data_IF_369310462841
#
_entry.id   IF_369310462841
#
_cell.length_a   1.000
_cell.length_b   1.000
_cell.length_c   1.000
_cell.angle_alpha   90.00
_cell.angle_beta   90.00
_cell.angle_gamma   90.00
#
_symmetry.space_group_name_H-M   'P 1'
#
loop_
_entity.id
_entity.type
_entity.pdbx_description
1 polymer ?
#
# COMPACT_ATOMS: atom_id res chain seq x y z
N UNK A 1 -9.16 -15.14 2.77
CA UNK A 1 -8.60 -14.08 2.38
C UNK A 1 -7.44 -13.95 1.45
N UNK A 2 -6.40 -14.05 1.69
CA UNK A 2 -5.44 -14.05 1.14
C UNK A 2 -5.12 -14.83 0.12
N UNK A 3 -5.76 -15.49 -0.40
CA UNK A 3 -5.81 -16.24 -1.91
C UNK A 3 -6.25 -15.48 -2.73
N UNK A 4 -7.58 -14.80 -2.35
CA UNK A 4 -8.14 -13.81 -3.22
C UNK A 4 -6.96 -12.64 -3.56
N UNK A 5 -6.59 -11.45 -2.75
CA UNK A 5 -5.48 -10.76 -2.73
C UNK A 5 -4.42 -11.78 -3.38
N UNK A 6 -3.60 -12.52 -3.25
CA UNK A 6 -2.80 -13.52 -4.45
C UNK A 6 -3.24 -13.22 -5.43
N UNK A 7 -4.89 -13.27 -5.92
CA UNK A 7 -5.23 -13.51 -7.28
C UNK A 7 -5.44 -12.44 -7.96
N UNK A 8 -5.63 -11.36 -7.40
CA UNK A 8 -5.81 -9.89 -7.40
C UNK A 8 -4.11 -9.27 -7.59
N UNK A 9 -3.03 -9.61 -7.78
CA UNK A 9 -1.89 -9.47 -7.56
C UNK A 9 -1.14 -10.12 -8.70
N UNK A 10 -1.80 -11.66 -8.75
CA UNK A 10 -1.13 -12.21 -10.36
C UNK A 10 -2.18 -11.53 -11.80
N UNK A 11 -3.15 -10.97 -11.39
CA UNK A 11 -4.36 -10.72 -12.39
C UNK A 11 -3.24 -8.97 -12.55
N UNK A 12 -2.92 -8.71 -11.73
CA UNK A 12 -2.08 -7.39 -12.68
C UNK A 12 -1.14 -7.18 -12.78
N UNK A 13 -0.57 -8.59 -13.16
CA UNK A 13 0.39 -8.70 -14.21
C UNK A 13 1.95 -7.87 -14.11
N UNK A 14 2.05 -7.36 -13.08
CA UNK A 14 3.11 -6.35 -13.01
C UNK A 14 4.68 -7.17 -12.48
N UNK A 15 4.49 -8.56 -12.26
CA UNK A 15 5.97 -9.71 -11.90
C UNK A 15 5.48 -10.54 -10.88
N UNK A 16 6.44 -11.27 -10.66
CA UNK A 16 6.52 -12.27 -9.74
C UNK A 16 5.35 -11.65 -8.40
N UNK A 17 4.76 -12.58 -7.95
CA UNK A 17 3.76 -12.47 -7.11
C UNK A 17 4.37 -13.08 -5.38
N UNK A 18 4.68 -13.07 -4.43
CA UNK A 18 5.05 -13.70 -3.25
C UNK A 18 4.35 -12.73 -1.85
N UNK A 19 3.71 -13.96 -1.28
CA UNK A 19 3.37 -13.82 0.00
C UNK A 19 4.44 -14.14 0.95
N UNK A 20 4.60 -12.78 2.02
CA UNK A 20 5.07 -12.61 3.25
C UNK A 20 4.31 -12.98 4.07
N UNK A 21 4.60 -13.93 5.06
CA UNK A 21 3.82 -14.38 6.42
C UNK A 21 4.66 -14.97 7.80
N UNK A 22 4.51 -14.56 8.58
CA UNK A 22 4.44 -15.57 9.51
C UNK A 22 3.92 -16.51 10.59
N UNK A 23 2.45 -17.01 9.64
CA UNK A 23 1.82 -18.05 9.93
C UNK A 23 1.75 -19.13 8.82
N UNK A 24 2.16 -20.11 9.41
CA UNK A 24 2.30 -21.35 8.44
C UNK A 24 0.93 -21.86 7.60
N UNK A 25 -0.15 -21.52 8.44
CA UNK A 25 -1.47 -21.95 8.14
C UNK A 25 -2.04 -20.89 6.94
N UNK A 26 -1.07 -19.73 6.93
CA UNK A 26 -1.28 -18.68 5.38
C UNK A 26 -0.54 -19.19 4.68
N UNK A 27 0.61 -19.83 4.70
CA UNK A 27 1.42 -20.32 4.03
C UNK A 27 1.21 -21.53 2.90
N UNK A 28 0.41 -22.06 4.10
CA UNK A 28 -0.08 -23.24 3.28
C UNK A 28 -1.04 -23.50 2.70
N UNK A 29 -2.05 -21.91 2.93
CA UNK A 29 -3.42 -21.75 1.80
C UNK A 29 -2.58 -21.71 0.79
N UNK A 30 -2.02 -20.66 0.38
CA UNK A 30 -1.14 -20.03 -0.57
C UNK A 30 -0.50 -20.71 -1.40
N UNK A 31 0.31 -22.26 -0.81
CA UNK A 31 0.71 -23.09 -1.49
C UNK A 31 -0.40 -23.92 -1.95
N UNK A 32 -1.60 -24.19 -1.54
CA UNK A 32 -2.34 -25.11 -1.87
C UNK A 32 -2.94 -24.12 -3.26
N UNK A 33 -3.18 -23.11 -2.83
CA UNK A 33 -3.30 -22.04 -4.14
C UNK A 33 -2.87 -21.90 -5.41
N UNK A 34 -1.51 -22.72 -5.66
CA UNK A 34 -0.46 -22.32 -6.49
C UNK A 34 0.30 -21.32 -6.51
N UNK A 35 0.20 -20.44 -5.48
CA UNK A 35 1.11 -19.48 -4.99
C UNK A 35 2.44 -19.82 -4.65
N UNK A 36 3.25 -18.51 -4.36
CA UNK A 36 4.35 -18.33 -3.74
C UNK A 36 4.67 -17.63 -2.03
N UNK A 37 5.24 -18.75 -1.39
CA UNK A 37 4.86 -17.55 -0.21
C UNK A 37 6.52 -17.99 0.73
N UNK A 38 6.55 -16.85 1.53
CA UNK A 38 7.80 -17.56 2.62
C UNK A 38 7.41 -16.98 3.90
N UNK A 39 8.26 -17.73 4.73
CA UNK A 39 8.40 -17.70 6.48
C UNK A 39 8.88 -16.48 6.71
N UNK A 40 8.72 -15.57 7.44
CA UNK A 40 9.51 -14.03 7.48
C UNK A 40 9.24 -14.57 9.09
N UNK A 41 9.69 -13.42 9.84
CA UNK A 41 10.26 -13.83 11.45
C UNK A 41 8.72 -12.90 12.15
N UNK A 42 8.65 -13.50 12.91
CA UNK A 42 7.22 -13.60 13.62
C UNK A 42 7.20 -11.45 14.02
N UNK A 43 8.54 -11.13 14.14
CA UNK A 43 8.49 -9.66 15.73
C UNK A 43 8.95 -8.59 14.43
N UNK A 44 8.78 -8.85 13.36
CA UNK A 44 8.62 -7.49 12.16
C UNK A 44 7.66 -6.47 12.59
N UNK A 45 8.30 -5.19 12.79
CA UNK A 45 7.25 -4.05 13.73
C UNK A 45 6.05 -3.40 12.75
N UNK A 46 6.87 -3.58 11.14
CA UNK A 46 5.81 -3.45 9.85
C UNK A 46 5.70 -4.31 9.00
N UNK A 47 4.67 -3.72 8.11
CA UNK A 47 4.36 -4.95 6.59
C UNK A 47 5.54 -4.47 5.85
N UNK A 48 6.46 -3.30 5.91
CA UNK A 48 7.77 -3.10 5.12
C UNK A 48 8.74 -3.71 4.96
N UNK A 49 8.91 -4.17 6.79
CA UNK A 49 10.33 -4.56 7.33
C UNK A 49 9.79 -6.09 7.01
N UNK A 50 8.43 -6.49 6.72
CA UNK A 50 8.35 -8.82 6.57
C UNK A 50 8.56 -8.37 5.30
N UNK A 51 7.89 -7.52 4.27
CA UNK A 51 8.66 -7.51 2.95
C UNK A 51 9.59 -6.97 2.46
N UNK A 52 10.45 -6.88 2.90
CA UNK A 52 12.07 -6.60 2.81
C UNK A 52 12.54 -7.82 3.01
N UNK A 53 12.54 -8.29 4.63
CA UNK A 53 12.88 -9.66 4.52
C UNK A 53 12.79 -11.09 3.40
N UNK A 54 11.43 -11.11 3.34
CA UNK A 54 10.83 -11.89 1.99
C UNK A 54 11.05 -11.85 0.76
N UNK A 55 11.87 -10.06 -0.01
CA UNK A 55 12.02 -9.70 -1.02
C UNK A 55 13.76 -10.22 -0.87
N UNK A 56 14.58 -9.73 0.12
CA UNK A 56 16.19 -10.41 0.60
C UNK A 56 16.23 -12.18 -0.29
N UNK A 57 15.44 -12.78 0.97
CA UNK A 57 15.32 -13.99 0.54
C UNK A 57 14.86 -14.57 -0.47
N UNK A 58 13.95 -14.07 -1.05
CA UNK A 58 13.76 -14.60 -2.34
C UNK A 58 14.24 -13.90 -3.83
N UNK A 59 14.73 -12.72 -3.68
CA UNK A 59 15.94 -12.38 -4.90
C UNK A 59 17.13 -11.73 -4.10
N UNK A 60 18.17 -13.10 -3.74
CA UNK A 60 19.52 -11.86 -3.05
C UNK A 60 20.49 -11.40 -4.39
N UNK A 61 20.36 -12.25 -5.73
CA UNK A 61 20.78 -11.16 -6.66
C UNK A 61 20.03 -10.18 -6.95
N UNK A 62 19.47 -9.72 -6.48
CA UNK A 62 18.75 -8.07 -6.55
C UNK A 62 18.38 -8.10 -8.06
N UNK A 63 17.50 -8.85 -9.01
CA UNK A 63 17.37 -8.38 -9.88
C UNK A 63 16.00 -7.96 -10.29
N UNK A 64 14.92 -7.64 -8.95
CA UNK A 64 14.16 -6.33 -9.55
C UNK A 64 14.56 -5.56 -8.82
N UNK A 65 14.17 -4.14 -9.56
CA UNK A 65 14.60 -3.13 -8.98
C UNK A 65 12.83 -2.34 -8.18
N UNK A 66 12.03 -2.99 -7.95
CA UNK A 66 10.90 -2.46 -7.64
C UNK A 66 10.08 -3.42 -6.89
N UNK A 67 9.62 -3.25 -5.99
CA UNK A 67 8.87 -3.93 -4.78
C UNK A 67 7.32 -3.34 -4.64
N UNK A 68 6.42 -4.02 -4.93
CA UNK A 68 5.35 -3.83 -4.33
C UNK A 68 4.70 -4.08 -3.23
N UNK A 69 3.99 -3.30 -2.06
CA UNK A 69 3.71 -4.11 -0.69
C UNK A 69 2.30 -3.46 -1.00
N UNK A 70 1.49 -4.92 -1.39
CA UNK A 70 0.17 -4.86 -1.55
C UNK A 70 -0.63 -5.70 -0.10
N UNK A 71 -0.98 -5.04 1.13
CA UNK A 71 -1.90 -5.30 2.43
C UNK A 71 -2.85 -6.54 1.26
N UNK A 72 -2.21 -7.77 2.95
CA UNK A 72 -3.42 -8.86 2.58
C UNK A 72 -4.81 -8.93 3.06
N UNK A 73 -4.95 -7.74 3.55
CA UNK A 73 -6.98 -7.04 3.73
C UNK A 73 -7.31 -6.65 2.44
N UNK A 74 -7.01 -6.45 1.64
CA UNK A 74 -6.95 -5.88 0.14
C UNK A 74 -8.06 -7.22 -0.87
N UNK A 75 -8.82 -7.92 -0.34
CA UNK A 75 -9.59 -9.59 -1.28
C UNK A 75 -10.36 -8.63 -2.35
N UNK A 76 -10.47 -7.23 -2.41
CA UNK A 76 -11.61 -7.33 -3.43
C UNK A 76 -11.12 -6.19 -4.50
N UNK A 77 -9.30 -5.90 -4.36
CA UNK A 77 -8.62 -4.76 -4.85
C UNK A 77 -8.30 -5.07 -6.65
N UNK A 78 -9.12 -4.06 -7.39
CA UNK A 78 -8.78 -3.78 -8.76
C UNK A 78 -7.44 -4.17 -8.84
N UNK A 79 -7.21 -5.12 -9.93
CA UNK A 79 -5.48 -5.47 -10.44
C UNK A 79 -5.03 -3.76 -11.25
N UNK A 80 -5.59 -3.10 -11.66
CA UNK A 80 -5.44 -1.97 -12.39
C UNK A 80 -4.84 -0.93 -10.82
N UNK A 81 -5.44 -1.14 -9.54
CA UNK A 81 -4.55 -0.10 -8.68
C UNK A 81 -3.01 -0.04 -8.65
N UNK A 82 -2.87 -1.11 -8.64
CA UNK A 82 -1.38 -1.82 -9.08
C UNK A 82 -0.52 -1.43 -10.04
N UNK A 83 -1.58 -1.11 -11.22
CA UNK A 83 -0.35 -0.57 -12.20
C UNK A 83 -0.36 0.86 -11.94
N UNK A 84 -1.27 1.11 -11.48
CA UNK A 84 -1.57 3.11 -11.10
C UNK A 84 -0.32 3.11 -10.13
N UNK A 85 -0.10 2.31 -8.95
CA UNK A 85 0.87 2.63 -7.86
C UNK A 85 2.35 2.75 -8.90
N UNK A 86 2.00 1.74 -9.34
CA UNK A 86 3.43 1.30 -10.66
C UNK A 86 3.45 2.67 -10.92
N UNK A 87 2.79 3.39 -11.83
CA UNK A 87 3.02 4.22 -12.60
C UNK A 87 3.08 5.57 -11.49
N UNK A 88 2.95 5.72 -10.76
CA UNK A 88 2.91 6.94 -9.78
C UNK A 88 4.50 6.81 -9.25
N UNK A 89 5.25 5.82 -9.24
CA UNK A 89 6.61 6.02 -8.99
C UNK A 89 7.36 6.13 -10.08
N UNK A 90 7.21 5.91 -11.27
CA UNK A 90 7.96 6.18 -12.42
C UNK A 90 7.77 7.53 -12.96
N UNK A 91 6.88 8.18 -12.57
CA UNK A 91 6.96 9.52 -12.69
C UNK A 91 8.12 10.39 -11.40
N UNK A 92 8.91 10.88 -12.24
CA UNK A 92 9.67 11.87 -11.85
C UNK A 92 10.50 12.07 -10.94
N UNK A 93 11.00 10.98 -10.65
CA UNK A 93 12.34 10.98 -9.22
C UNK A 93 11.56 10.29 -7.68
N UNK A 94 10.34 9.51 -8.35
CA UNK A 94 9.87 9.54 -6.51
C UNK A 94 10.70 8.19 -6.27
N UNK A 95 10.86 7.92 -4.65
CA UNK A 95 11.53 6.68 -3.86
C UNK A 95 10.00 5.56 -3.59
N UNK A 96 8.84 6.28 -3.63
CA UNK A 96 7.88 5.34 -3.37
C UNK A 96 7.00 6.14 -4.05
N UNK A 97 5.54 5.06 -4.95
CA UNK A 97 4.39 5.00 -4.99
C UNK A 97 3.68 4.62 -4.65
N UNK A 98 2.27 5.59 -4.16
CA UNK A 98 1.18 5.05 -3.70
C UNK A 98 0.30 5.70 -4.96
N UNK A 99 -0.87 5.43 -3.77
CA UNK A 99 -2.79 5.82 -4.88
C UNK A 99 -3.21 6.47 -3.51
N UNK A 100 -4.52 7.35 -4.23
CA UNK A 100 -5.29 8.00 -3.51
C UNK A 100 -6.64 8.33 -4.53
N UNK A 101 -7.63 8.41 -3.59
CA UNK A 101 -9.28 8.45 -4.62
C UNK A 101 -9.74 9.73 -3.86
N UNK A 102 -10.66 10.50 -4.47
CA UNK A 102 -10.88 11.84 -4.33
C UNK A 102 -11.82 11.40 -2.90
N UNK A 103 -12.09 11.87 -1.48
CA UNK A 103 -13.20 11.55 -0.59
C UNK A 103 -14.70 12.49 -1.45
N UNK A 104 -15.40 11.19 -1.50
CA UNK A 104 -16.52 11.80 -1.97
C UNK A 104 -17.94 11.73 -1.12
N UNK A 105 -17.63 11.33 0.00
CA UNK A 105 -18.76 10.71 1.27
C UNK A 105 -18.63 11.66 2.35
N UNK A 106 -19.17 12.57 3.14
CA UNK A 106 -18.89 13.89 3.93
C UNK A 106 -18.80 13.09 5.19
N UNK A 107 -19.00 11.88 5.47
CA UNK A 107 -18.35 10.75 6.57
C UNK A 107 -16.90 10.79 6.80
N UNK A 108 -16.70 10.50 5.70
CA UNK A 108 -15.16 10.19 5.45
C UNK A 108 -14.04 11.18 5.80
N UNK A 109 -14.63 12.46 5.48
CA UNK A 109 -14.17 14.12 5.70
C UNK A 109 -13.26 13.77 7.21
N UNK A 110 -14.30 13.55 8.17
CA UNK A 110 -13.85 13.70 9.26
C UNK A 110 -13.31 12.41 9.67
N UNK A 111 -13.43 11.19 9.55
CA UNK A 111 -13.02 9.87 9.86
C UNK A 111 -12.07 9.89 9.52
N UNK A 112 -11.08 9.47 11.42
CA UNK A 112 -9.90 9.43 11.56
C UNK A 112 -9.38 7.81 10.57
N UNK A 113 -10.26 7.01 10.24
CA UNK A 113 -9.77 6.18 9.97
C UNK A 113 -9.46 5.86 8.26
N UNK A 114 -9.73 7.09 7.78
CA UNK A 114 -9.67 7.46 6.44
C UNK A 114 -8.46 8.62 6.32
N UNK A 115 -7.71 8.11 5.75
CA UNK A 115 -6.22 8.57 6.16
C UNK A 115 -5.82 9.97 4.98
N UNK A 116 -6.20 11.24 5.28
CA UNK A 116 -5.96 12.21 4.23
C UNK A 116 -4.38 12.18 3.68
N UNK A 117 -4.32 11.88 2.18
CA UNK A 117 -3.05 12.91 1.63
C UNK A 117 -3.03 14.10 1.27
N UNK A 118 -2.03 15.23 1.82
CA UNK A 118 -1.91 16.14 1.24
C UNK A 118 -0.56 16.42 -0.02
N UNK A 119 -0.89 16.94 -0.75
CA UNK A 119 -0.03 16.74 -2.22
C UNK A 119 -0.15 17.83 -3.03
N UNK A 120 1.09 18.21 -3.62
CA UNK A 120 1.08 19.16 -4.67
C UNK A 120 1.03 18.44 -6.33
N UNK A 121 -0.15 18.67 -7.09
CA UNK A 121 -0.12 18.24 -8.40
C UNK A 121 1.05 18.25 -9.46
N UNK A 122 1.64 17.26 -9.81
CA UNK A 122 2.79 17.47 -10.84
C UNK A 122 2.51 17.36 -12.47
N UNK A 123 2.95 17.77 -13.31
CA UNK A 123 2.50 18.65 -14.24
C UNK A 123 2.41 16.99 -14.96
N UNK A 124 0.60 16.98 -15.52
CA UNK A 124 -0.24 16.27 -16.37
C UNK A 124 -1.25 16.10 -15.45
N UNK A 125 -1.36 16.23 -13.85
CA UNK A 125 -2.48 16.94 -13.21
C UNK A 125 -3.13 14.80 -12.67
N UNK A 126 -2.22 14.02 -12.90
CA UNK A 126 -2.97 12.46 -12.60
C UNK A 126 -2.11 12.59 -11.13
N UNK A 127 -0.84 12.92 -10.91
CA UNK A 127 -0.51 12.45 -10.02
C UNK A 127 0.21 13.61 -9.08
N UNK A 128 0.27 13.61 -7.75
CA UNK A 128 1.17 14.40 -6.70
C UNK A 128 1.94 14.08 -6.45
N UNK A 129 2.54 15.02 -6.07
CA UNK A 129 3.95 14.71 -4.93
C UNK A 129 3.14 15.08 -3.63
N UNK A 130 3.45 13.76 -2.38
CA UNK A 130 2.74 13.91 -0.98
C UNK A 130 3.88 15.21 -0.42
N UNK A 131 3.11 15.61 0.33
CA UNK A 131 3.70 16.92 1.39
C UNK A 131 3.46 16.00 2.80
N UNK A 132 1.76 15.50 2.99
CA UNK A 132 1.73 15.18 4.14
C UNK A 132 0.75 13.90 4.32
N UNK A 133 0.71 13.10 4.94
CA UNK A 133 -0.39 12.08 5.41
C UNK A 133 -0.89 12.39 6.99
N UNK A 134 -2.19 12.73 6.99
CA UNK A 134 -3.04 12.66 8.26
C UNK A 134 -4.32 11.84 8.47
N UNK A 135 -4.30 11.67 9.80
CA UNK A 135 -5.75 10.86 10.19
C UNK A 135 -6.77 12.24 10.56
N UNK A 136 -6.28 13.61 10.58
CA UNK A 136 -7.36 14.53 10.74
C UNK A 136 -7.74 15.49 9.05
N UNK A 137 -8.90 16.23 8.81
CA UNK A 137 -9.52 16.66 8.19
C UNK A 137 -8.74 17.80 7.49
N UNK A 138 -7.72 17.40 6.42
CA UNK A 138 -6.69 18.38 5.92
C UNK A 138 -6.57 18.30 4.14
N UNK A 139 -6.20 19.36 3.76
CA UNK A 139 -5.87 20.44 4.17
C UNK A 139 -7.09 21.61 4.63
N UNK A 140 -7.09 22.85 5.21
CA UNK A 140 -8.52 23.90 5.35
C UNK A 140 -8.85 24.19 4.09
N UNK A 141 -10.17 24.96 4.20
CA UNK A 141 -10.61 25.42 3.20
C UNK A 141 -11.35 24.61 2.16
N UNK A 142 -12.11 25.22 0.97
CA UNK A 142 -12.58 24.77 0.18
C UNK A 142 -11.54 24.02 -0.89
N UNK A 143 -11.82 22.22 -1.86
CA UNK A 143 -11.28 21.41 -2.67
C UNK A 143 -11.25 20.16 -2.25
N UNK A 144 -10.66 19.70 -2.90
CA UNK A 144 -10.49 18.12 -3.01
C UNK A 144 -9.86 16.89 -1.50
N UNK A 145 -10.25 16.94 -0.73
CA UNK A 145 -9.76 15.69 0.02
C UNK A 145 -9.45 14.32 -0.65
N UNK A 146 -8.40 13.71 -0.42
CA UNK A 146 -8.07 12.27 -0.67
C UNK A 146 -7.12 11.71 0.02
N UNK A 147 -8.35 10.45 -0.05
CA UNK A 147 -8.21 9.22 0.81
C UNK A 147 -7.58 8.33 0.24
N UNK A 148 -6.10 8.13 1.27
CA UNK A 148 -4.66 6.95 0.93
C UNK A 148 -5.09 5.77 1.17
N UNK A 149 -4.63 5.25 0.29
CA UNK A 149 -4.82 4.00 -0.37
C UNK A 149 -3.79 3.22 0.14
N UNK A 150 -3.42 2.10 1.30
CA UNK A 150 -2.11 1.41 1.58
C UNK A 150 -1.56 0.79 0.97
N UNK A 151 -1.26 0.65 -0.98
CA UNK A 151 -0.96 0.35 -1.29
C UNK A 151 0.37 0.72 -1.96
N UNK A 152 1.85 0.55 -1.91
CA UNK A 152 3.00 0.79 -2.43
C UNK A 152 3.67 0.05 -3.15
N UNK A 153 4.46 1.20 -3.48
CA UNK A 153 5.45 0.79 -5.14
C UNK A 153 7.00 1.25 -4.38
N UNK A 154 7.64 0.86 -3.89
CA UNK A 154 8.96 0.96 -3.84
C UNK A 154 10.02 0.89 -4.81
N UNK A 155 11.07 1.62 -5.22
CA UNK A 155 12.58 1.31 -5.54
C UNK A 155 12.82 0.40 -4.36
N UNK A 156 13.49 -0.63 -5.17
CA UNK A 156 14.41 -1.30 -3.70
C UNK A 156 15.58 -0.50 -3.12
N UNK A 157 16.26 -0.07 -3.31
CA UNK A 157 17.03 0.82 -2.50
C UNK A 157 15.90 1.45 -1.95
N UNK A 158 15.26 2.48 -2.15
CA UNK A 158 14.50 3.21 -1.19
C UNK A 158 13.58 2.32 0.08
N UNK A 159 13.42 1.49 -0.38
CA UNK A 159 13.27 0.11 0.19
C UNK A 159 14.12 -0.17 1.49
N UNK A 160 15.16 -0.39 1.07
CA UNK A 160 16.37 -0.37 1.52
C UNK A 160 16.77 0.17 2.59
N UNK A 161 16.41 1.47 2.37
CA UNK A 161 16.69 2.60 2.81
C UNK A 161 15.46 3.45 4.13
N UNK A 162 14.39 2.91 3.60
CA UNK A 162 13.24 3.07 4.64
C UNK A 162 13.38 2.23 5.90
N UNK A 163 13.62 0.71 5.95
CA UNK A 163 13.54 -0.01 6.67
C UNK A 163 14.76 -0.12 7.62
N UNK A 164 15.66 0.34 7.22
CA UNK A 164 17.17 0.98 8.44
C UNK A 164 16.65 2.17 9.37
N UNK A 165 15.62 3.03 8.58
CA UNK A 165 15.13 4.59 9.77
C UNK A 165 14.90 4.13 11.06
N UNK A 166 14.70 4.22 12.01
CA UNK A 166 14.40 4.55 13.41
C UNK A 166 12.74 4.88 12.88
N UNK A 167 12.06 4.80 13.55
CA UNK A 167 10.86 5.42 13.86
C UNK A 167 10.32 6.99 13.87
N UNK A 168 9.87 7.40 12.95
CA UNK A 168 9.86 8.92 13.38
C UNK A 168 8.91 10.01 14.54
N UNK A 169 9.08 11.06 14.37
CA UNK A 169 8.20 11.77 15.08
C UNK A 169 6.77 12.13 14.97
N UNK A 170 6.53 12.05 13.59
CA UNK A 170 5.05 11.93 13.04
C UNK A 170 4.94 11.09 12.42
N UNK A 171 5.20 9.64 12.13
CA UNK A 171 5.00 8.25 12.12
C UNK A 171 4.60 8.04 13.33
N UNK A 172 5.05 7.86 14.50
CA UNK A 172 4.50 7.57 15.95
C UNK A 172 3.29 8.93 16.50
N UNK A 173 3.27 9.91 15.71
CA UNK A 173 2.19 10.67 16.61
C UNK A 173 0.73 10.40 15.77
N UNK A 174 0.82 10.31 14.21
CA UNK A 174 -0.36 9.99 13.21
C UNK A 174 -0.47 8.48 13.32
N UNK A 175 0.62 7.69 13.79
CA UNK A 175 0.55 6.27 13.48
C UNK A 175 0.65 5.91 11.59
N UNK A 176 1.29 6.37 11.06
CA UNK A 176 1.82 6.23 9.48
C UNK A 176 3.08 6.17 9.48
N UNK A 177 3.34 5.21 8.71
CA UNK A 177 4.89 4.56 8.66
C UNK A 177 5.12 5.55 7.60
N UNK A 178 4.63 5.96 6.90
CA UNK A 178 5.13 6.41 5.38
C UNK A 178 5.30 8.06 5.69
N UNK A 179 5.47 8.40 6.61
CA UNK A 179 5.58 9.98 7.77
C UNK A 179 7.15 9.88 7.78
N UNK A 180 7.52 8.24 8.17
CA UNK A 180 9.15 8.31 8.41
C UNK A 180 10.20 8.20 6.81
N UNK A 181 8.94 8.17 5.86
CA UNK A 181 9.86 8.22 4.44
C UNK A 181 9.94 9.85 3.75
N UNK A 182 8.89 10.44 4.23
CA UNK A 182 8.95 12.16 4.31
C UNK A 182 10.20 12.83 5.31
N UNK A 183 10.02 12.45 6.36
CA UNK A 183 10.76 13.24 7.39
C UNK A 183 12.37 12.71 7.03
N UNK A 184 12.46 11.40 6.44
CA UNK A 184 13.77 11.29 5.88
C UNK A 184 13.93 12.28 4.59
N UNK A 185 13.13 12.82 4.14
CA UNK A 185 13.20 13.53 3.06
C UNK A 185 13.27 12.55 1.59
N UNK A 186 12.77 11.51 1.68
CA UNK A 186 11.99 10.86 0.30
C UNK A 186 10.87 11.51 -0.35
N UNK A 187 11.20 10.72 -1.54
CA UNK A 187 10.05 11.37 -2.01
C UNK A 187 8.81 10.81 -2.64
N UNK A 188 7.57 11.14 -1.99
CA UNK A 188 6.37 9.94 -1.92
C UNK A 188 5.60 10.75 -3.85
N UNK A 189 5.15 9.75 -4.45
CA UNK A 189 4.18 10.20 -5.63
C UNK A 189 2.86 9.03 -5.47
N UNK A 190 1.88 10.06 -5.29
CA UNK A 190 0.49 9.39 -5.10
C UNK A 190 -0.03 9.72 -6.60
N UNK A 191 -0.35 8.64 -7.19
CA UNK A 191 -1.21 7.92 -8.14
C UNK A 191 -2.74 8.58 -7.88
N UNK A 192 -3.72 9.78 -8.35
CA UNK A 192 -5.01 9.33 -8.07
C UNK A 192 -6.00 8.17 -9.15
N UNK A 193 -6.55 7.65 -8.96
CA UNK A 193 -7.56 7.16 -9.34
C UNK A 193 -9.25 7.14 -8.59
N UNK A 194 -9.46 6.03 -9.25
CA UNK A 194 -11.63 6.86 -9.18
C UNK A 194 -11.97 6.09 -7.72
N UNK A 195 -11.26 4.53 -7.67
CA UNK A 195 -11.98 3.68 -6.87
C UNK A 195 -11.08 3.21 -5.81
N UNK A 196 -11.63 3.31 -4.14
CA UNK A 196 -10.91 2.62 -3.36
C UNK A 196 -11.11 1.11 -3.24
N UNK A 197 -10.79 0.14 -2.44
CA UNK A 197 -10.68 -0.83 -2.50
C UNK A 197 -11.27 -1.12 -1.03
N UNK A 198 -12.23 -2.25 -0.96
CA UNK A 198 -12.66 -2.32 0.34
C UNK A 198 -11.88 -3.19 0.98
N UNK A 199 -10.88 -2.52 2.39
CA UNK A 199 -10.22 -3.12 3.36
C UNK A 199 -11.12 -3.76 4.34
N UNK A 200 -10.74 -5.15 4.89
CA UNK A 200 -11.41 -5.68 5.57
C UNK A 200 -10.54 -5.56 7.04
N UNK A 201 -10.67 -4.94 7.86
CA UNK A 201 -10.17 -4.61 9.11
C UNK A 201 -11.39 -5.56 10.11
N UNK A 202 -12.35 -5.33 10.07
CA UNK A 202 -13.56 -5.56 10.92
C UNK A 202 -14.05 -6.95 10.40
N UNK A 203 -15.17 -7.05 11.48
CA UNK A 203 -15.97 -8.33 10.91
C UNK A 203 -17.16 -8.09 10.20
N UNK A 204 -17.37 -6.85 9.90
CA UNK A 204 -18.91 -6.28 9.15
C UNK A 204 -17.94 -5.89 8.09
N UNK A 205 -16.73 -5.97 7.86
CA UNK A 205 -15.85 -5.34 6.01
C UNK A 205 -15.97 -6.83 5.73
N UNK A 206 -15.57 -8.10 6.57
CA UNK A 206 -15.45 -9.30 6.15
C UNK A 206 -17.04 -10.12 5.58
N UNK A 207 -17.83 -9.17 6.62
CA UNK A 207 -19.23 -9.89 5.58
C UNK A 207 -19.09 -9.13 4.00
N UNK A 208 -19.19 -7.88 4.50
CA UNK A 208 -19.22 -7.09 3.25
C UNK A 208 -18.72 -7.69 2.38
N UNK A 209 -17.30 -7.92 2.18
CA UNK A 209 -16.40 -8.90 1.64
C UNK A 209 -17.34 -10.11 1.14
N UNK A 210 -17.52 -10.72 1.83
CA UNK A 210 -18.38 -11.94 1.23
C UNK A 210 -19.69 -12.28 0.69
N UNK A 211 -20.29 -10.74 0.77
CA UNK A 211 -21.66 -10.58 -0.18
C UNK A 211 -20.45 -10.16 -1.91
N UNK A 212 -19.87 -9.62 -1.89
CA UNK A 212 -19.21 -8.67 -2.84
C UNK A 212 -18.85 -10.30 -3.81
N UNK A 213 -18.12 -11.30 -2.83
CA UNK A 213 -17.68 -12.65 -3.92
C UNK A 213 -19.12 -13.16 -4.30
N UNK A 214 -19.87 -13.64 -3.55
CA UNK A 214 -21.56 -14.53 -3.80
C UNK A 214 -21.93 -13.89 -5.45
N UNK A 215 -21.76 -12.46 -5.51
CA UNK A 215 -22.50 -11.61 -6.46
C UNK A 215 -21.75 -11.76 -8.02
N UNK A 216 -20.31 -12.32 -7.69
CA UNK A 216 -19.58 -12.10 -8.79
C UNK A 216 -19.23 -13.50 -9.63
#
# INVERSE_FOLDING_TARGET
MIVHVLRRAVEADCGPVLVATEAESVRDAVLLAGGKAIITRPDHLSGSDRIFEAVDKFDPNRAFDVVVNLQGDLPTLDPGLVRACLAALKEGGADIGTIATAITREEERTDPNVVKVIGSSLPGGSTLRALYFTRATAPYGDGPLYHHIGLYAFRRAALERFVSLPPSPLEMRERLEQLRALEAGMRIHVGLVDTAPLGVDTPADLARARELFKSR
#
